data_IF_220451396168
#
_entry.id   IF_220451396168
#
_cell.length_a   1.000
_cell.length_b   1.000
_cell.length_c   1.000
_cell.angle_alpha   90.00
_cell.angle_beta   90.00
_cell.angle_gamma   90.00
#
_symmetry.space_group_name_H-M   'P 1'
#
loop_
_entity.id
_entity.type
_entity.pdbx_description
1 polymer ?
#
# COMPACT_ATOMS: atom_id res chain seq x y z
N UNK A 1 -5.92 12.06 93.82
CA UNK A 1 -5.80 11.50 92.16
C UNK A 1 -6.32 12.67 90.82
N UNK A 2 -5.08 13.05 90.27
CA UNK A 2 -5.04 13.94 89.69
C UNK A 2 -4.86 12.97 87.76
N UNK A 3 -5.55 13.57 86.64
CA UNK A 3 -5.66 12.98 85.33
C UNK A 3 -4.60 13.42 84.57
N UNK A 4 -3.62 12.11 84.48
CA UNK A 4 -2.30 12.33 83.57
C UNK A 4 -3.17 12.70 82.39
N UNK A 5 -2.55 13.93 81.60
CA UNK A 5 -2.70 14.36 80.32
C UNK A 5 -2.22 13.29 79.41
N UNK A 6 -2.88 12.93 78.23
CA UNK A 6 -3.26 12.37 77.34
C UNK A 6 -3.41 13.41 75.92
N UNK A 7 -2.74 14.28 76.02
CA UNK A 7 -2.38 15.71 75.35
C UNK A 7 -1.46 14.95 74.25
N UNK A 8 -0.10 14.50 74.59
CA UNK A 8 0.52 14.08 73.74
C UNK A 8 1.01 13.45 73.02
N UNK A 9 -0.39 11.93 73.20
CA UNK A 9 -0.13 11.44 72.19
C UNK A 9 -1.06 11.49 70.49
N UNK A 10 -1.04 11.96 70.79
CA UNK A 10 -2.74 12.91 69.84
C UNK A 10 -1.97 13.54 68.41
N UNK A 11 -0.82 14.12 69.53
CA UNK A 11 0.01 15.09 68.63
C UNK A 11 1.13 13.81 67.62
N UNK A 12 1.67 12.97 68.21
CA UNK A 12 2.21 12.12 67.86
C UNK A 12 1.65 11.63 66.31
N UNK A 13 0.57 11.08 66.84
CA UNK A 13 -0.24 10.60 65.88
C UNK A 13 -0.60 10.92 64.84
N UNK A 14 -1.18 12.70 64.83
CA UNK A 14 -1.04 13.85 63.73
C UNK A 14 0.20 14.03 62.97
N UNK A 15 1.23 13.92 63.60
CA UNK A 15 3.14 14.06 62.95
C UNK A 15 2.98 13.13 62.12
N UNK A 16 2.74 11.78 62.43
CA UNK A 16 2.76 10.74 61.68
C UNK A 16 2.34 10.50 60.60
N UNK A 17 1.00 11.09 60.63
CA UNK A 17 0.20 10.77 59.38
C UNK A 17 0.25 11.83 58.59
N UNK A 18 0.69 13.18 58.76
CA UNK A 18 1.15 14.32 58.06
C UNK A 18 2.48 14.06 57.33
N UNK A 19 3.52 13.08 57.76
CA UNK A 19 4.62 12.82 57.98
C UNK A 19 4.42 11.46 56.52
N UNK A 20 3.53 10.65 56.81
CA UNK A 20 3.31 9.29 55.67
C UNK A 20 2.21 10.29 54.54
N UNK A 21 1.40 10.84 54.61
CA UNK A 21 0.91 11.65 53.74
C UNK A 21 1.76 12.16 52.97
N UNK A 22 3.12 12.98 53.20
CA UNK A 22 4.14 13.80 52.79
C UNK A 22 5.18 12.83 52.19
N UNK A 23 5.68 11.40 52.44
CA UNK A 23 6.26 10.44 51.77
C UNK A 23 5.00 10.33 50.72
N UNK A 24 4.20 9.46 50.92
CA UNK A 24 2.87 9.16 49.57
C UNK A 24 2.80 10.32 48.93
N UNK A 25 2.78 11.33 48.85
CA UNK A 25 2.53 12.43 47.66
C UNK A 25 4.25 12.65 47.09
N UNK A 26 5.34 12.41 47.92
CA UNK A 26 6.91 12.57 47.39
C UNK A 26 6.75 11.27 46.50
N UNK A 27 6.58 9.88 47.22
CA UNK A 27 6.45 8.82 45.78
C UNK A 27 5.47 9.13 44.63
N UNK A 28 4.75 9.28 44.68
CA UNK A 28 3.59 9.42 44.00
C UNK A 28 4.20 10.40 42.76
N UNK A 29 4.58 11.58 43.33
CA UNK A 29 5.15 12.57 42.21
C UNK A 29 6.72 12.36 41.61
N UNK A 30 7.62 11.15 42.01
CA UNK A 30 8.60 11.03 41.98
C UNK A 30 8.66 9.37 40.95
N UNK A 31 7.68 9.05 41.36
CA UNK A 31 7.33 7.87 40.25
C UNK A 31 6.48 8.22 39.14
N UNK A 32 5.65 9.20 39.07
CA UNK A 32 5.04 9.65 38.19
C UNK A 32 6.31 10.59 37.21
N UNK A 33 7.13 11.24 37.55
CA UNK A 33 8.22 11.76 36.74
C UNK A 33 9.21 10.49 36.10
N UNK A 34 9.39 9.65 36.78
CA UNK A 34 10.35 8.58 36.19
C UNK A 34 9.63 7.67 35.24
N UNK A 35 8.36 7.67 35.17
CA UNK A 35 7.11 7.05 33.75
C UNK A 35 7.03 7.57 33.23
N UNK A 36 6.86 9.27 33.17
CA UNK A 36 7.25 10.53 32.13
C UNK A 36 8.28 10.48 31.02
N UNK A 37 9.52 10.63 31.94
CA UNK A 37 10.70 10.61 31.79
C UNK A 37 11.13 8.94 30.73
N UNK A 38 10.36 8.21 30.99
CA UNK A 38 10.99 6.51 30.18
C UNK A 38 10.05 6.11 28.97
N UNK A 39 8.74 7.47 28.92
CA UNK A 39 7.73 7.05 27.79
C UNK A 39 8.29 8.24 26.77
N UNK A 40 9.03 9.32 27.18
CA UNK A 40 9.34 10.00 26.82
C UNK A 40 10.76 10.18 25.57
N UNK A 41 11.71 8.98 26.49
CA UNK A 41 12.63 8.92 26.13
C UNK A 41 12.34 6.61 24.96
N UNK A 42 10.93 6.55 24.94
CA UNK A 42 10.99 5.69 24.19
C UNK A 42 10.04 6.20 22.68
N UNK A 43 9.81 7.39 22.99
CA UNK A 43 8.78 8.34 21.59
C UNK A 43 10.15 8.76 21.12
N UNK A 44 10.84 9.50 21.54
CA UNK A 44 12.61 9.91 20.99
C UNK A 44 12.89 8.89 20.45
N UNK A 45 13.49 7.53 21.15
CA UNK A 45 13.82 6.17 20.72
C UNK A 45 13.18 5.81 19.18
N UNK A 46 11.97 6.37 19.29
CA UNK A 46 10.87 5.60 17.86
C UNK A 46 11.01 6.99 16.92
N UNK A 47 10.94 7.83 17.09
CA UNK A 47 11.01 8.69 16.16
C UNK A 47 12.67 8.90 15.80
N UNK A 48 13.77 8.46 16.33
CA UNK A 48 14.99 7.94 15.78
C UNK A 48 15.19 7.11 15.00
N UNK A 49 14.17 6.26 15.33
CA UNK A 49 14.33 4.72 14.31
C UNK A 49 13.71 5.17 13.41
N UNK A 50 12.32 5.73 12.72
CA UNK A 50 11.67 6.46 11.80
C UNK A 50 12.38 7.34 11.16
N UNK A 51 13.31 8.18 11.42
CA UNK A 51 14.56 8.87 11.02
C UNK A 51 15.57 8.30 10.30
N UNK A 52 15.73 7.38 10.81
CA UNK A 52 17.34 6.24 10.43
C UNK A 52 16.11 5.90 8.78
N UNK A 53 15.16 5.05 9.25
CA UNK A 53 14.49 3.84 8.15
C UNK A 53 14.14 5.10 6.81
N UNK A 54 13.91 6.46 7.32
CA UNK A 54 13.58 7.97 6.06
C UNK A 54 15.15 7.95 5.52
N UNK A 55 15.96 8.06 6.23
CA UNK A 55 17.63 8.07 5.91
C UNK A 55 17.52 6.97 4.92
N UNK A 56 17.58 5.58 4.99
CA UNK A 56 17.90 4.02 3.96
C UNK A 56 16.75 4.59 2.94
N UNK A 57 15.74 5.43 2.75
CA UNK A 57 14.57 5.38 2.03
C UNK A 57 15.48 6.65 0.75
N UNK A 58 16.05 7.58 1.84
CA UNK A 58 16.83 8.87 0.78
C UNK A 58 17.84 8.28 0.57
N UNK A 59 18.91 7.31 0.94
CA UNK A 59 20.15 6.68 0.02
C UNK A 59 19.27 5.62 -1.07
N UNK A 60 18.13 5.23 -0.77
CA UNK A 60 18.04 4.61 -1.94
C UNK A 60 17.56 5.50 -2.83
N UNK A 61 16.55 5.85 -2.67
CA UNK A 61 16.22 7.12 -3.83
C UNK A 61 17.08 8.43 -4.59
N UNK A 62 18.27 8.33 -3.74
CA UNK A 62 19.25 9.52 -4.67
C UNK A 62 19.95 8.31 -5.66
N UNK A 63 20.49 7.13 -5.23
CA UNK A 63 20.52 6.28 -5.89
C UNK A 63 19.94 5.95 -7.40
N UNK A 64 18.94 5.51 -6.81
CA UNK A 64 17.82 5.43 -8.02
C UNK A 64 17.62 6.62 -9.10
N UNK A 65 17.68 7.82 -8.80
CA UNK A 65 17.67 8.95 -10.00
C UNK A 65 19.06 9.33 -10.12
N UNK A 66 20.11 9.15 -9.17
CA UNK A 66 21.41 9.97 -9.80
C UNK A 66 21.63 7.92 -11.07
N UNK A 67 21.15 7.48 -11.43
CA UNK A 67 21.22 6.29 -12.50
C UNK A 67 22.34 5.59 -12.12
N UNK A 68 21.68 4.94 -10.80
CA UNK A 68 22.42 3.98 -10.63
C UNK A 68 23.62 4.56 -9.35
N UNK A 69 23.96 5.61 -9.78
CA UNK A 69 25.48 6.23 -9.09
C UNK A 69 25.09 6.61 -7.36
N UNK A 70 25.41 5.91 -6.84
CA UNK A 70 25.20 6.29 -5.27
C UNK A 70 26.19 7.40 -5.12
N UNK A 71 25.80 8.36 -3.89
CA UNK A 71 26.48 9.23 -3.87
C UNK A 71 26.19 9.32 -2.54
N UNK A 72 27.42 10.45 -1.71
CA UNK A 72 27.29 10.85 -0.68
C UNK A 72 26.06 11.48 -0.40
N UNK A 73 24.76 10.98 0.69
CA UNK A 73 24.06 11.75 1.10
C UNK A 73 24.29 12.59 2.68
N UNK A 74 24.20 13.94 2.47
CA UNK A 74 24.96 14.60 3.13
C UNK A 74 23.84 14.60 4.46
N UNK A 75 24.02 14.98 5.41
CA UNK A 75 23.45 14.84 7.05
C UNK A 75 21.90 15.99 6.34
N UNK A 76 20.50 15.00 6.63
CA UNK A 76 19.35 15.14 6.42
C UNK A 76 18.78 15.75 7.78
N UNK A 77 18.40 16.91 8.18
CA UNK A 77 18.18 17.39 9.32
C UNK A 77 16.22 17.17 8.61
N UNK A 78 15.14 16.34 9.66
CA UNK A 78 13.82 16.25 9.22
C UNK A 78 13.11 16.73 10.90
N UNK A 79 12.64 17.86 10.97
CA UNK A 79 11.85 18.01 12.20
C UNK A 79 12.90 18.22 12.96
N UNK A 80 12.99 17.85 14.67
CA UNK A 80 13.98 17.88 15.01
C UNK A 80 15.00 17.43 15.15
N UNK A 81 15.41 16.10 14.72
CA UNK A 81 16.50 15.43 14.23
C UNK A 81 17.53 15.01 13.16
N UNK A 82 18.48 14.87 12.86
CA UNK A 82 19.52 14.52 12.28
C UNK A 82 19.52 13.61 11.71
N UNK A 83 19.84 13.09 10.20
CA UNK A 83 20.31 12.02 9.86
C UNK A 83 21.37 11.40 9.21
N UNK A 84 22.49 10.96 9.48
CA UNK A 84 23.63 10.78 8.48
C UNK A 84 23.61 9.19 7.84
N UNK A 85 24.10 9.38 6.67
CA UNK A 85 24.13 8.31 6.04
C UNK A 85 25.06 7.80 5.13
N UNK A 86 25.85 6.11 5.76
CA UNK A 86 26.80 5.70 4.98
C UNK A 86 26.28 4.92 4.02
N UNK A 87 26.80 4.90 2.73
CA UNK A 87 27.08 4.07 1.76
C UNK A 87 28.11 2.99 1.30
N UNK A 88 27.92 1.89 1.58
CA UNK A 88 29.43 0.78 1.67
C UNK A 88 30.03 0.40 0.03
N UNK A 89 28.81 0.13 -0.64
CA UNK A 89 28.85 -0.54 -2.37
C UNK A 89 28.05 -0.14 -2.92
N UNK A 90 28.72 0.15 -4.47
CA UNK A 90 28.06 1.40 -5.51
C UNK A 90 27.10 0.24 -6.39
N UNK A 91 27.30 -1.17 -6.71
CA UNK A 91 26.57 -1.93 -7.48
C UNK A 91 25.01 -2.63 -6.72
N UNK A 92 25.45 -3.10 -5.08
CA UNK A 92 24.30 -3.52 -4.37
C UNK A 92 24.49 -2.66 -2.99
N UNK A 93 23.49 -2.08 -2.78
CA UNK A 93 23.85 -0.34 -1.39
C UNK A 93 23.42 -1.22 -0.29
N UNK A 94 24.52 -1.59 0.70
CA UNK A 94 24.36 -1.58 1.79
C UNK A 94 24.55 -0.17 2.82
N UNK A 95 23.86 0.32 3.29
CA UNK A 95 23.60 2.01 3.70
C UNK A 95 23.11 1.47 5.72
N UNK A 96 23.67 2.53 6.12
CA UNK A 96 24.08 2.71 7.62
C UNK A 96 23.31 3.78 7.58
N UNK A 97 22.12 4.11 8.40
CA UNK A 97 21.85 5.32 9.02
C UNK A 97 21.48 5.48 10.50
N UNK A 98 22.21 6.38 10.80
CA UNK A 98 22.50 6.69 12.19
C UNK A 98 21.56 7.75 12.28
N UNK A 99 20.32 8.47 13.10
CA UNK A 99 19.30 9.52 13.34
C UNK A 99 19.46 9.32 14.90
N UNK A 100 19.49 11.46 14.85
CA UNK A 100 19.50 11.51 16.08
C UNK A 100 18.23 12.00 16.62
N UNK A 101 17.58 11.72 17.94
CA UNK A 101 16.39 13.06 17.83
C UNK A 101 16.92 13.36 19.51
N UNK A 102 16.55 14.96 19.91
CA UNK A 102 16.51 15.14 21.18
C UNK A 102 18.28 14.51 22.00
N UNK A 103 18.90 13.97 21.47
CA UNK A 103 19.41 12.87 22.12
C UNK A 103 19.46 11.83 21.82
N UNK A 104 18.50 10.89 21.97
CA UNK A 104 18.41 9.21 21.13
C UNK A 104 18.74 9.28 20.51
N UNK A 105 19.29 8.02 20.22
CA UNK A 105 19.98 7.71 18.75
C UNK A 105 19.84 6.19 18.38
N UNK A 106 19.74 5.97 17.14
CA UNK A 106 19.01 4.85 16.42
C UNK A 106 20.12 4.57 15.46
N UNK A 107 20.24 3.29 15.20
CA UNK A 107 21.01 3.11 13.45
C UNK A 107 20.49 1.80 13.13
N UNK A 108 20.17 2.00 11.63
CA UNK A 108 19.41 1.39 10.80
C UNK A 108 20.72 0.82 9.84
N UNK A 109 20.76 -0.46 9.38
CA UNK A 109 21.44 -1.21 8.71
C UNK A 109 20.30 -1.91 7.79
N UNK A 110 20.79 -1.70 6.39
CA UNK A 110 20.14 -2.19 5.63
C UNK A 110 20.95 -2.64 4.35
N UNK A 111 21.27 -3.99 4.50
CA UNK A 111 22.27 -4.91 3.11
C UNK A 111 21.34 -5.15 1.85
N UNK A 112 22.17 -5.11 0.88
CA UNK A 112 21.22 -5.67 -0.35
C UNK A 112 20.60 -5.22 -0.95
N UNK A 113 20.59 -3.51 -0.82
CA UNK A 113 19.35 -2.95 -1.64
C UNK A 113 19.02 -3.10 -2.53
N UNK A 114 18.66 -3.19 -3.54
CA UNK A 114 18.60 -3.23 -5.24
C UNK A 114 18.08 -1.93 -5.14
N UNK A 115 19.01 -1.30 -6.69
CA UNK A 115 19.05 -0.08 -7.35
C UNK A 115 17.85 -0.13 -8.60
N UNK A 116 17.29 0.82 -9.19
CA UNK A 116 17.03 0.65 -10.50
C UNK A 116 17.00 2.04 -10.75
N UNK A 117 17.31 2.07 -12.29
CA UNK A 117 17.57 3.46 -13.21
C UNK A 117 16.09 4.34 -13.37
N UNK A 118 15.76 4.82 -12.62
CA UNK A 118 14.69 5.94 -12.58
C UNK A 118 15.09 6.64 -14.28
N UNK A 119 15.74 7.09 -14.79
CA UNK A 119 16.28 7.48 -15.90
C UNK A 119 15.88 6.63 -17.30
N UNK A 120 16.19 5.79 -17.14
CA UNK A 120 15.84 4.81 -17.99
C UNK A 120 14.58 3.98 -18.28
N UNK A 121 13.38 4.65 -18.09
CA UNK A 121 12.12 3.99 -18.09
C UNK A 121 11.88 3.08 -19.44
N UNK A 122 11.36 2.21 -19.29
CA UNK A 122 10.80 1.85 -20.72
C UNK A 122 9.09 1.57 -20.53
N UNK A 123 8.59 1.76 -21.68
CA UNK A 123 7.12 1.43 -21.69
C UNK A 123 6.51 0.30 -22.08
N UNK A 124 5.67 -0.58 -21.58
CA UNK A 124 5.19 -1.75 -21.95
C UNK A 124 3.26 -1.56 -22.79
N UNK A 125 2.64 -1.83 -23.59
CA UNK A 125 1.80 -1.28 -23.56
C UNK A 125 1.19 -2.89 -24.48
N UNK A 126 -0.02 -3.65 -23.13
CA UNK A 126 -0.47 -4.37 -23.19
C UNK A 126 -1.54 -4.32 -23.83
N UNK A 127 -2.14 -4.98 -24.57
CA UNK A 127 -3.46 -5.13 -25.02
C UNK A 127 -4.21 -6.34 -25.85
N UNK A 128 -3.07 -7.06 -26.49
CA UNK A 128 -3.43 -8.24 -27.08
C UNK A 128 -3.43 -9.26 -26.35
N UNK A 129 -2.42 -9.39 -25.51
CA UNK A 129 -2.17 -10.60 -24.71
C UNK A 129 -3.33 -10.63 -22.82
N UNK A 130 -4.50 -10.02 -23.28
CA UNK A 130 -5.17 -9.46 -22.14
C UNK A 130 -6.26 -10.45 -21.93
N UNK A 131 -6.78 -11.55 -21.16
CA UNK A 131 -8.00 -12.00 -21.02
C UNK A 131 -9.20 -11.37 -20.40
N UNK A 132 -10.05 -11.20 -20.81
CA UNK A 132 -10.91 -10.49 -20.22
C UNK A 132 -12.45 -11.53 -20.39
N UNK A 133 -13.43 -10.89 -19.61
CA UNK A 133 -14.56 -11.90 -19.61
C UNK A 133 -16.12 -10.93 -18.69
N UNK A 134 -17.19 -11.18 -18.85
CA UNK A 134 -18.17 -10.34 -18.08
C UNK A 134 -18.67 -12.10 -16.92
N UNK A 135 -18.89 -11.59 -15.87
CA UNK A 135 -19.75 -12.25 -14.96
C UNK A 135 -21.11 -12.15 -15.21
N UNK A 136 -21.95 -12.97 -14.84
CA UNK A 136 -23.75 -12.30 -14.83
C UNK A 136 -24.03 -12.71 -13.44
N UNK A 137 -24.99 -12.35 -12.75
CA UNK A 137 -25.68 -13.34 -12.00
C UNK A 137 -27.17 -13.36 -12.47
N UNK A 138 -27.84 -14.20 -12.42
CA UNK A 138 -27.59 -15.62 -12.12
C UNK A 138 -27.07 -16.75 -12.90
N UNK A 139 -26.58 -16.04 -14.17
CA UNK A 139 -25.96 -17.14 -15.42
C UNK A 139 -24.73 -17.66 -15.10
N UNK A 140 -25.22 -19.16 -15.55
CA UNK A 140 -23.91 -20.13 -15.95
C UNK A 140 -23.42 -20.08 -17.33
N UNK A 141 -23.54 -19.25 -17.86
CA UNK A 141 -22.80 -19.19 -19.00
C UNK A 141 -22.02 -18.01 -19.01
N UNK A 142 -21.16 -18.10 -19.46
CA UNK A 142 -19.94 -16.79 -19.47
C UNK A 142 -20.64 -16.01 -21.03
N UNK A 143 -20.10 -14.94 -20.84
CA UNK A 143 -20.26 -14.18 -22.14
C UNK A 143 -19.01 -13.53 -23.00
N UNK A 144 -18.67 -15.13 -23.16
CA UNK A 144 -17.17 -14.82 -24.23
C UNK A 144 -17.71 -14.26 -25.34
N UNK A 145 -16.73 -13.42 -25.59
CA UNK A 145 -16.54 -13.26 -27.50
C UNK A 145 -17.29 -11.92 -27.65
N UNK A 146 -18.23 -11.47 -26.71
CA UNK A 146 -18.82 -10.21 -26.94
C UNK A 146 -17.62 -8.85 -26.93
N UNK A 147 -18.07 -8.42 -27.88
CA UNK A 147 -17.05 -6.92 -28.21
C UNK A 147 -17.37 -5.96 -27.45
N UNK A 148 -17.84 -6.53 -26.16
CA UNK A 148 -18.22 -5.74 -24.75
C UNK A 148 -18.14 -6.18 -23.65
N UNK A 149 -17.75 -5.15 -22.98
CA UNK A 149 -17.86 -6.19 -21.69
C UNK A 149 -18.81 -5.03 -20.58
N UNK A 150 -19.69 -5.69 -19.98
CA UNK A 150 -20.98 -5.36 -19.22
C UNK A 150 -21.18 -5.21 -17.54
N UNK A 151 -20.93 -4.26 -17.08
CA UNK A 151 -21.15 -3.64 -15.54
C UNK A 151 -22.64 -3.57 -15.20
N UNK A 152 -23.21 -4.21 -14.14
CA UNK A 152 -24.11 -3.78 -13.58
C UNK A 152 -24.16 -3.65 -11.89
N UNK A 153 -24.74 -3.09 -11.48
CA UNK A 153 -24.44 -2.71 -9.88
C UNK A 153 -25.24 -3.99 -9.19
N UNK A 154 -24.25 -5.02 -8.85
CA UNK A 154 -24.56 -6.09 -7.83
C UNK A 154 -25.39 -7.26 -8.92
N UNK A 155 -24.96 -7.17 -10.34
CA UNK A 155 -25.19 -8.31 -11.49
C UNK A 155 -24.48 -8.99 -12.82
N UNK A 156 -23.66 -7.51 -12.54
CA UNK A 156 -22.49 -8.17 -13.33
C UNK A 156 -21.21 -7.79 -13.57
N UNK A 157 -19.81 -8.41 -12.99
CA UNK A 157 -18.72 -8.00 -12.81
C UNK A 157 -17.71 -8.05 -13.83
N UNK A 158 -16.57 -7.53 -14.33
CA UNK A 158 -15.30 -7.63 -15.87
C UNK A 158 -14.60 -8.10 -14.60
N UNK A 159 -14.03 -9.30 -15.53
CA UNK A 159 -12.65 -9.69 -14.76
C UNK A 159 -11.47 -9.57 -16.23
N UNK A 160 -10.74 -9.50 -15.67
CA UNK A 160 -9.86 -9.16 -16.39
C UNK A 160 -8.16 -9.19 -16.06
N UNK A 161 -7.36 -10.44 -16.65
CA UNK A 161 -5.94 -11.04 -16.10
C UNK A 161 -5.08 -10.43 -17.67
N UNK A 162 -3.84 -10.62 -17.23
CA UNK A 162 -2.78 -10.32 -18.24
C UNK A 162 -2.01 -11.44 -18.03
N UNK A 163 -1.16 -11.90 -19.40
CA UNK A 163 -0.25 -12.41 -19.31
C UNK A 163 1.52 -11.36 -18.95
N UNK A 164 1.79 -12.45 -17.80
CA UNK A 164 3.08 -11.72 -16.65
C UNK A 164 4.36 -12.36 -17.33
N UNK A 165 4.28 -13.21 -18.34
CA UNK A 165 5.31 -13.35 -18.74
C UNK A 165 6.31 -11.73 -19.57
N UNK A 166 5.52 -11.09 -20.04
CA UNK A 166 6.51 -9.52 -20.77
C UNK A 166 6.79 -9.31 -19.57
N UNK A 167 6.86 -9.10 -18.36
CA UNK A 167 7.62 -8.91 -17.15
C UNK A 167 8.08 -9.29 -16.33
N UNK A 168 9.59 -9.27 -16.80
CA UNK A 168 10.68 -9.32 -16.39
C UNK A 168 11.09 -9.24 -14.72
N UNK A 169 11.59 -10.96 -13.95
CA UNK A 169 11.37 -10.64 -12.76
C UNK A 169 12.59 -9.90 -11.96
N UNK A 170 13.53 -9.02 -12.44
CA UNK A 170 14.13 -8.16 -12.32
C UNK A 170 13.99 -6.53 -12.76
N UNK A 171 12.30 -6.10 -12.45
CA UNK A 171 11.86 -4.73 -13.07
C UNK A 171 11.29 -4.04 -11.89
N UNK A 172 11.50 -2.51 -11.96
CA UNK A 172 10.55 -2.29 -10.76
C UNK A 172 9.75 -1.34 -11.68
N UNK A 173 8.63 -1.53 -11.35
CA UNK A 173 7.18 -1.05 -11.57
C UNK A 173 7.17 0.39 -11.54
N UNK A 174 7.31 1.36 -11.74
CA UNK A 174 7.24 2.74 -11.26
C UNK A 174 5.23 3.17 -11.89
N UNK A 175 4.93 2.96 -12.59
CA UNK A 175 3.43 2.71 -13.07
C UNK A 175 2.76 1.74 -13.60
N UNK A 176 1.38 1.30 -13.46
CA UNK A 176 0.80 0.42 -14.01
C UNK A 176 -0.94 0.99 -14.14
N UNK A 177 -1.29 1.55 -15.64
CA UNK A 177 -2.22 2.34 -15.83
C UNK A 177 -3.20 1.34 -16.51
N UNK A 178 -4.35 0.86 -16.27
CA UNK A 178 -5.50 0.21 -17.11
C UNK A 178 -6.25 1.60 -17.86
N UNK A 179 -6.22 1.23 -19.24
CA UNK A 179 -7.47 2.01 -19.58
C UNK A 179 -8.44 0.96 -20.73
N UNK A 180 -9.82 1.54 -20.37
CA UNK A 180 -11.08 1.35 -21.16
C UNK A 180 -11.47 2.64 -21.26
N UNK A 181 -11.94 2.23 -22.88
CA UNK A 181 -12.92 3.25 -23.62
C UNK A 181 -14.70 2.81 -23.44
N UNK A 182 -15.51 3.58 -22.60
CA UNK A 182 -16.83 2.97 -22.79
C UNK A 182 -17.27 3.28 -24.33
N UNK A 183 -18.50 2.05 -24.26
CA UNK A 183 -19.00 2.14 -25.45
C UNK A 183 -19.96 3.29 -25.58
N UNK A 184 -20.34 3.64 -24.45
CA UNK A 184 -21.68 4.94 -24.58
C UNK A 184 -21.18 6.07 -23.52
N UNK A 185 -20.87 7.04 -23.43
CA UNK A 185 -20.83 8.09 -22.99
C UNK A 185 -21.92 9.26 -22.24
N UNK A 186 -21.73 9.23 -20.54
CA UNK A 186 -22.79 9.53 -19.94
C UNK A 186 -22.49 10.90 -19.46
N UNK A 187 -23.62 11.76 -19.54
CA UNK A 187 -23.39 13.35 -18.48
C UNK A 187 -23.37 12.79 -16.91
N UNK A 188 -24.35 11.62 -16.41
CA UNK A 188 -24.01 10.92 -15.17
C UNK A 188 -22.86 10.27 -14.95
N UNK A 189 -22.12 10.68 -14.23
CA UNK A 189 -20.78 10.07 -14.00
C UNK A 189 -21.26 8.36 -12.98
N UNK A 190 -20.03 7.40 -13.57
CA UNK A 190 -20.47 6.05 -12.62
C UNK A 190 -19.32 5.66 -11.87
N UNK A 191 -19.11 5.56 -10.74
CA UNK A 191 -18.35 4.76 -10.06
C UNK A 191 -17.62 3.20 -10.83
N UNK A 192 -16.64 3.17 -10.79
CA UNK A 192 -15.87 1.79 -11.13
C UNK A 192 -14.81 1.37 -10.00
N UNK A 193 -15.04 0.42 -9.35
CA UNK A 193 -14.42 0.37 -8.79
C UNK A 193 -13.10 -1.36 -8.94
N UNK A 194 -12.07 -0.82 -8.82
CA UNK A 194 -10.96 -2.31 -8.92
C UNK A 194 -10.53 -2.83 -7.85
N UNK A 195 -10.79 -4.21 -7.83
CA UNK A 195 -10.13 -5.25 -6.61
C UNK A 195 -9.29 -6.62 -7.35
N UNK A 196 -8.77 -7.06 -6.56
CA UNK A 196 -7.72 -7.93 -6.57
C UNK A 196 -8.39 -9.12 -6.15
N UNK A 197 -8.36 -10.04 -7.54
CA UNK A 197 -8.63 -11.60 -7.54
C UNK A 197 -8.27 -12.55 -6.40
N UNK A 198 -8.40 -13.25 -5.81
CA UNK A 198 -7.84 -14.11 -5.07
C UNK A 198 -8.01 -15.72 -5.28
N UNK A 199 -9.15 -16.21 -6.46
CA UNK A 199 -8.87 -17.23 -7.19
C UNK A 199 -9.01 -17.08 -8.54
N UNK A 200 -7.98 -18.46 -9.04
CA UNK A 200 -7.60 -18.38 -10.42
C UNK A 200 -8.84 -18.34 -11.02
N UNK A 201 -8.99 -18.30 -12.57
CA UNK A 201 -9.66 -18.28 -12.91
C UNK A 201 -9.30 -18.18 -14.54
N UNK A 202 -10.80 -19.24 -15.59
CA UNK A 202 -10.60 -19.25 -16.82
C UNK A 202 -11.14 -18.39 -17.76
N UNK A 203 -11.37 -18.18 -19.01
CA UNK A 203 -11.98 -17.51 -19.55
C UNK A 203 -13.62 -17.80 -20.13
N UNK A 204 -13.92 -18.80 -19.58
CA UNK A 204 -14.83 -19.76 -18.73
C UNK A 204 -15.98 -19.26 -17.26
N UNK A 205 -15.24 -18.31 -16.92
CA UNK A 205 -15.71 -18.29 -15.23
C UNK A 205 -16.78 -17.20 -15.59
N UNK A 206 -18.04 -17.69 -14.89
CA UNK A 206 -19.41 -17.19 -14.69
C UNK A 206 -19.29 -16.72 -13.31
N UNK A 207 -20.34 -16.63 -13.38
CA UNK A 207 -20.90 -16.08 -12.06
C UNK A 207 -20.96 -16.97 -10.40
N UNK A 208 -21.07 -18.32 -10.55
CA UNK A 208 -20.69 -19.36 -9.98
C UNK A 208 -19.83 -19.84 -9.54
N UNK A 209 -19.19 -20.18 -11.10
CA UNK A 209 -17.92 -20.68 -11.34
C UNK A 209 -16.69 -19.81 -11.86
N UNK A 210 -15.43 -20.39 -11.31
CA UNK A 210 -14.07 -19.66 -11.46
C UNK A 210 -13.66 -20.56 -12.86
N UNK A 211 -13.82 -21.58 -12.44
CA UNK A 211 -13.01 -23.02 -13.66
C UNK A 211 -14.49 -23.85 -13.42
N UNK A 212 -14.15 -24.58 -14.30
CA UNK A 212 -15.08 -25.83 -14.68
C UNK A 212 -15.20 -26.34 -13.09
N UNK A 213 -14.18 -27.00 -12.34
CA UNK A 213 -14.01 -27.50 -10.83
C UNK A 213 -13.89 -27.01 -9.72
N UNK A 214 -14.25 -25.29 -10.04
CA UNK A 214 -13.61 -24.55 -8.61
C UNK A 214 -15.08 -23.28 -8.73
N UNK A 215 -15.88 -23.50 -7.71
CA UNK A 215 -16.67 -22.49 -7.38
C UNK A 215 -16.41 -21.10 -6.79
N UNK A 216 -17.27 -20.38 -7.18
CA UNK A 216 -17.00 -19.11 -6.34
C UNK A 216 -18.57 -18.07 -6.35
N UNK A 217 -18.50 -17.14 -5.74
CA UNK A 217 -19.59 -16.15 -6.11
C UNK A 217 -19.59 -14.82 -6.45
N UNK A 218 -19.76 -14.27 -7.29
CA UNK A 218 -19.74 -13.42 -8.01
C UNK A 218 -17.98 -12.70 -8.57
N UNK A 219 -17.56 -13.76 -8.51
CA UNK A 219 -15.72 -13.38 -8.12
C UNK A 219 -15.42 -13.31 -6.92
N UNK A 220 -14.21 -14.03 -6.62
CA UNK A 220 -13.41 -13.86 -5.66
C UNK A 220 -12.61 -13.25 -5.93
N UNK A 221 -12.80 -11.85 -4.63
CA UNK A 221 -11.74 -10.65 -4.70
C UNK A 221 -11.81 -10.53 -3.18
N UNK A 222 -10.71 -9.13 -2.54
CA UNK A 222 -10.29 -8.61 -1.68
C UNK A 222 -11.58 -7.37 -1.83
N UNK A 223 -11.86 -7.29 -0.63
CA UNK A 223 -13.01 -6.31 -0.37
C UNK A 223 -12.11 -5.00 -0.32
N UNK A 224 -10.70 -4.88 -0.22
CA UNK A 224 -10.15 -3.58 -0.66
C UNK A 224 -10.19 -3.09 -1.48
N UNK A 225 -10.53 -2.13 -2.11
CA UNK A 225 -10.22 -0.98 -3.33
C UNK A 225 -8.92 -0.40 -3.83
N UNK A 226 -8.56 -1.37 -4.93
CA UNK A 226 -7.63 -0.84 -5.37
C UNK A 226 -7.16 0.13 -6.35
N UNK A 227 -8.44 1.25 -6.31
CA UNK A 227 -8.39 1.80 -7.63
C UNK A 227 -9.91 2.33 -7.92
N UNK A 228 -10.70 3.28 -8.15
CA UNK A 228 -12.19 3.97 -8.48
C UNK A 228 -11.36 4.73 -9.51
N UNK A 229 -12.61 5.22 -10.53
CA UNK A 229 -12.48 5.68 -11.75
C UNK A 229 -14.40 6.16 -11.95
N UNK A 230 -14.00 7.61 -12.42
CA UNK A 230 -15.19 7.46 -12.47
C UNK A 230 -15.34 8.00 -14.09
N UNK A 231 -16.61 7.13 -14.85
CA UNK A 231 -17.07 6.42 -16.03
C UNK A 231 -17.68 8.12 -16.22
N UNK A 232 -17.37 8.98 -17.51
CA UNK A 232 -17.97 10.50 -17.77
C UNK A 232 -17.39 10.53 -19.22
N UNK A 233 -15.77 9.63 -19.16
CA UNK A 233 -15.66 10.41 -20.44
C UNK A 233 -15.23 8.84 -21.32
N UNK A 234 -14.26 9.70 -22.75
CA UNK A 234 -14.16 8.87 -24.16
C UNK A 234 -13.08 7.67 -23.33
N UNK A 235 -12.23 8.18 -22.36
CA UNK A 235 -11.49 6.83 -22.01
C UNK A 235 -11.50 6.71 -20.02
N UNK A 236 -11.64 6.06 -19.62
CA UNK A 236 -11.15 5.95 -18.37
C UNK A 236 -10.14 5.15 -17.30
N UNK A 237 -9.42 5.63 -16.77
CA UNK A 237 -7.98 5.09 -16.42
C UNK A 237 -7.98 4.43 -14.87
N UNK A 238 -7.20 3.55 -14.47
CA UNK A 238 -7.34 3.06 -13.35
C UNK A 238 -5.97 2.54 -12.96
N UNK A 239 -5.24 3.29 -12.17
CA UNK A 239 -4.16 2.86 -11.22
C UNK A 239 -3.74 2.01 -10.46
N UNK A 240 -3.33 1.03 -11.16
CA UNK A 240 -2.85 -0.47 -10.67
C UNK A 240 -1.73 -0.87 -10.20
N UNK A 241 -0.67 0.65 -10.20
CA UNK A 241 0.92 0.50 -9.70
C UNK A 241 1.33 -0.46 -8.49
N UNK A 242 0.81 -0.36 -7.39
CA UNK A 242 0.95 -1.14 -6.26
C UNK A 242 0.35 -2.78 -6.41
N UNK A 243 -0.57 -3.04 -7.26
CA UNK A 243 -0.89 -4.00 -7.48
C UNK A 243 -0.15 -4.79 -8.40
N UNK A 244 1.07 -4.52 -9.35
CA UNK A 244 1.37 -5.00 -10.41
C UNK A 244 3.27 -4.90 -9.98
N UNK A 245 3.27 -3.64 -8.93
CA UNK A 245 4.29 -3.76 -8.12
C UNK A 245 4.37 -5.41 -6.99
N UNK A 246 3.71 -5.60 -6.53
CA UNK A 246 3.00 -6.51 -5.75
C UNK A 246 3.51 -8.29 -6.41
N UNK A 247 2.56 -8.14 -7.32
CA UNK A 247 3.63 -9.26 -8.50
C UNK A 247 4.48 -8.89 -8.89
N UNK A 248 5.05 -8.08 -9.48
CA UNK A 248 6.62 -8.64 -9.86
C UNK A 248 7.67 -8.86 -8.85
N UNK A 249 6.81 -8.01 -7.93
CA UNK A 249 7.98 -8.55 -6.24
C UNK A 249 7.54 -9.88 -5.60
N UNK A 250 7.09 -10.73 -6.28
CA UNK A 250 5.97 -11.91 -5.84
C UNK A 250 5.25 -11.98 -4.88
N UNK A 251 5.34 -11.08 -3.82
CA UNK A 251 4.37 -10.91 -3.17
C UNK A 251 2.91 -10.85 -2.63
N UNK A 252 2.18 -10.76 -4.42
CA UNK A 252 1.09 -10.98 -4.54
C UNK A 252 1.25 -12.34 -5.73
N UNK A 253 0.08 -13.55 -6.00
CA UNK A 253 -0.19 -13.75 -6.96
C UNK A 253 -1.09 -13.28 -8.08
N UNK A 254 -1.01 -13.45 -9.82
CA UNK A 254 -0.99 -12.75 -10.76
C UNK A 254 -2.56 -13.36 -11.15
N UNK A 255 -3.04 -13.10 -10.15
CA UNK A 255 -5.05 -13.42 -10.73
C UNK A 255 -5.60 -13.20 -11.23
N UNK A 256 -5.42 -11.80 -11.91
CA UNK A 256 -6.42 -10.49 -12.23
C UNK A 256 -7.12 -9.33 -11.31
N UNK A 257 -7.78 -8.53 -11.63
CA UNK A 257 -8.64 -7.88 -11.44
C UNK A 257 -9.86 -8.00 -12.18
N UNK A 258 -10.89 -7.61 -10.62
CA UNK A 258 -11.68 -7.63 -10.86
C UNK A 258 -12.37 -5.74 -10.75
N UNK A 259 -13.18 -5.68 -12.13
CA UNK A 259 -14.40 -4.45 -12.07
C UNK A 259 -15.74 -4.50 -11.83
N UNK A 260 -15.84 -3.41 -10.99
CA UNK A 260 -17.58 -3.59 -10.36
C UNK A 260 -18.43 -2.00 -9.97
N UNK A 261 -19.36 -1.83 -10.61
CA UNK A 261 -19.85 -0.77 -10.26
C UNK A 261 -19.99 -0.52 -8.78
N UNK A 262 -20.02 0.73 -8.25
CA UNK A 262 -20.45 1.34 -6.64
C UNK A 262 -21.81 1.68 -7.00
N UNK A 263 -22.29 2.72 -7.88
CA UNK A 263 -23.54 3.23 -7.54
C UNK A 263 -24.48 2.36 -7.90
N UNK A 264 -25.58 2.24 -6.89
CA UNK A 264 -26.19 1.23 -7.01
C UNK A 264 -27.44 1.77 -8.35
N UNK A 265 -28.03 0.36 -9.06
CA UNK A 265 -28.96 0.47 -10.31
C UNK A 265 -28.43 1.37 -11.15
N UNK A 266 -27.58 1.44 -11.87
CA UNK A 266 -26.87 1.89 -12.52
C UNK A 266 -26.19 0.56 -13.54
N UNK A 267 -25.77 0.95 -14.89
CA UNK A 267 -24.72 0.32 -16.08
C UNK A 267 -23.63 0.88 -16.89
N UNK A 268 -23.02 0.40 -17.44
CA UNK A 268 -21.99 0.72 -18.14
C UNK A 268 -21.62 -0.40 -18.71
N UNK A 269 -21.29 -0.03 -20.11
CA UNK A 269 -20.68 -1.18 -20.70
C UNK A 269 -19.49 -0.23 -21.59
N UNK A 270 -18.10 -1.11 -21.71
CA UNK A 270 -16.77 -1.25 -22.09
C UNK A 270 -16.29 -1.86 -23.48
N UNK A 271 -15.70 -1.79 -24.32
CA UNK A 271 -15.07 -2.45 -25.31
C UNK A 271 -14.53 -3.28 -24.54
N UNK A 272 -14.76 -4.69 -25.13
CA UNK A 272 -13.59 -6.09 -25.00
C UNK A 272 -12.48 -5.63 -25.75
N UNK A 273 -11.40 -6.74 -25.45
CA UNK A 273 -10.42 -6.88 -26.41
C UNK A 273 -11.13 -7.75 -27.41
N UNK A 274 -12.18 -8.24 -27.84
CA UNK A 274 -13.00 -8.52 -28.95
C UNK A 274 -13.27 -7.46 -30.07
N UNK A 275 -13.14 -6.11 -29.82
CA UNK A 275 -13.48 -4.88 -29.99
C UNK A 275 -12.49 -4.74 -31.99
N UNK A 276 -13.06 -4.20 -33.04
CA UNK A 276 -12.59 -4.56 -33.80
C UNK A 276 -11.84 -3.09 -34.14
N UNK A 277 -11.36 -2.60 -33.93
CA UNK A 277 -10.63 -1.37 -33.76
C UNK A 277 -9.35 -1.53 -32.56
N UNK A 278 -8.31 -1.38 -32.61
CA UNK A 278 -7.21 -1.47 -31.53
C UNK A 278 -7.31 -0.82 -30.43
N UNK A 279 -7.57 0.55 -31.06
CA UNK A 279 -7.77 1.74 -30.08
C UNK A 279 -9.16 2.03 -29.25
N UNK A 280 -9.77 1.22 -29.42
CA UNK A 280 -11.10 0.47 -28.61
C UNK A 280 -10.71 -0.58 -27.40
N UNK A 281 -10.06 -1.21 -27.60
CA UNK A 281 -9.26 -2.32 -26.64
C UNK A 281 -8.90 -1.83 -25.66
N UNK A 282 -9.34 -2.35 -24.09
CA UNK A 282 -8.77 -2.12 -23.18
C UNK A 282 -7.01 -2.64 -23.32
N UNK A 283 -6.63 -1.43 -22.46
CA UNK A 283 -4.95 -1.17 -22.78
C UNK A 283 -3.94 -1.23 -21.15
N UNK A 284 -3.14 -2.44 -20.70
CA UNK A 284 -2.77 -2.31 -19.73
C UNK A 284 -1.29 -1.55 -20.38
N UNK A 285 -0.71 -0.29 -19.56
CA UNK A 285 0.66 0.43 -19.52
C UNK A 285 1.03 0.48 -18.50
N UNK A 286 2.19 -0.48 -18.60
CA UNK A 286 3.43 -0.47 -17.97
C UNK A 286 4.34 0.56 -18.43
N UNK A 287 5.12 1.37 -16.71
CA UNK A 287 6.26 1.98 -17.46
C UNK A 287 7.01 1.63 -15.91
N UNK A 288 8.16 0.98 -16.60
CA UNK A 288 9.36 -0.28 -15.45
C UNK A 288 10.60 0.58 -15.73
N UNK A 289 11.37 0.51 -15.03
CA UNK A 289 12.57 0.41 -14.27
C UNK A 289 13.32 -0.29 -14.50
N UNK A 290 14.80 -0.91 -15.57
CA UNK A 290 15.38 -2.13 -14.90
C UNK A 290 16.18 -1.68 -13.84
N UNK A 291 16.46 -2.80 -13.58
CA UNK A 291 17.57 -3.04 -12.08
C UNK A 291 18.98 -2.18 -12.73
N UNK A 292 19.49 -2.05 -11.94
CA UNK A 292 21.13 -2.06 -11.61
C UNK A 292 21.69 -3.16 -11.71
#
# INVERSE_FOLDING_TARGET
MMPRRQEGALLLMVSLLLATLAALAFGINRAGSVELRSINDDYEGRAAAYLAEAGVAAARWSGQVGACVTRPVGPIALGGGTVTITIKSEDIIDVTATATVNGAMRTVTRNGLQLYDLRQTERVDISDKTTDTTIVNPSAGPLEKEQTLRLVSGKSHILMKWDMDEIDDDVLVVSATLNMMPTTISGVVRQVAAHRVTTEWDKGATWIKARPASNWNGGAYTDAVLASAGVGSLAVNWDLTGLFDGWASERLLPLGVLLRLVDADQAVNFYSREAPLSGMRPLLRIVRAKKC
#
